data_IF_237871442029
#
_entry.id   IF_237871442029
#
_cell.length_a   1.000
_cell.length_b   1.000
_cell.length_c   1.000
_cell.angle_alpha   90.00
_cell.angle_beta   90.00
_cell.angle_gamma   90.00
#
_symmetry.space_group_name_H-M   'P 1'
#
loop_
_entity.id
_entity.type
_entity.pdbx_description
1 polymer ?
#
# COMPACT_ATOMS: atom_id res chain seq x y z
N UNK A 1 -26.32 9.01 11.23
CA UNK A 1 -24.81 8.30 10.66
C UNK A 1 -25.27 7.29 9.83
N UNK A 2 -25.03 7.64 8.53
CA UNK A 2 -25.01 6.32 7.53
C UNK A 2 -23.59 5.39 7.53
N UNK A 3 -23.46 4.20 8.18
CA UNK A 3 -22.48 3.34 8.21
C UNK A 3 -22.66 2.54 6.80
N UNK A 4 -21.25 2.65 6.18
CA UNK A 4 -20.85 1.91 4.94
C UNK A 4 -19.92 0.77 5.17
N UNK A 5 -20.13 -0.34 5.07
CA UNK A 5 -19.26 -1.25 4.92
C UNK A 5 -18.13 -1.48 4.02
N UNK A 6 -17.15 -1.36 3.95
CA UNK A 6 -16.20 -2.14 2.28
C UNK A 6 -15.57 -2.93 2.57
N UNK A 7 -15.38 -4.32 1.38
CA UNK A 7 -14.74 -5.31 1.61
C UNK A 7 -13.28 -4.14 1.08
N UNK A 8 -12.39 -5.12 1.69
CA UNK A 8 -10.67 -5.10 1.22
C UNK A 8 -9.62 -5.68 2.02
N UNK A 9 -8.59 -5.53 2.40
CA UNK A 9 -7.62 -5.64 2.66
C UNK A 9 -7.27 -4.90 3.86
N UNK A 10 -6.58 -4.88 5.17
CA UNK A 10 -6.13 -4.05 5.75
C UNK A 10 -4.88 -4.63 5.70
N UNK A 11 -3.66 -2.96 5.29
CA UNK A 11 -2.37 -3.40 5.08
C UNK A 11 -1.78 -2.58 6.68
N UNK A 12 -0.90 -3.39 7.05
CA UNK A 12 -0.06 -2.56 8.06
C UNK A 12 1.13 -2.69 8.02
N UNK A 13 1.56 -1.55 7.77
CA UNK A 13 2.87 -1.01 7.46
C UNK A 13 4.08 0.09 8.25
N UNK A 14 4.80 0.50 8.20
CA UNK A 14 5.63 1.16 8.99
C UNK A 14 5.44 2.56 7.98
N UNK A 15 5.69 3.96 8.58
CA UNK A 15 5.72 4.99 7.53
C UNK A 15 6.55 5.22 6.38
N UNK A 16 7.71 4.67 6.34
CA UNK A 16 8.36 4.69 5.13
C UNK A 16 7.57 4.21 3.89
N UNK A 17 7.91 2.66 4.53
CA UNK A 17 6.66 1.67 3.40
C UNK A 17 5.38 2.06 2.67
N UNK A 18 4.67 3.13 3.90
CA UNK A 18 3.32 3.56 3.69
C UNK A 18 3.39 4.80 2.48
N UNK A 19 4.70 5.55 2.74
CA UNK A 19 5.14 6.76 1.48
C UNK A 19 5.07 5.71 -0.09
N UNK A 20 5.75 4.68 0.11
CA UNK A 20 6.05 3.93 -1.45
C UNK A 20 4.75 3.41 -1.96
N UNK A 21 3.80 3.37 -0.89
CA UNK A 21 2.37 2.39 -1.42
C UNK A 21 1.61 3.52 -2.02
N UNK A 22 2.27 5.00 -1.40
CA UNK A 22 1.40 6.20 -1.67
C UNK A 22 1.27 6.37 -2.89
N UNK A 23 3.07 6.85 -3.54
CA UNK A 23 3.42 6.70 -4.88
C UNK A 23 2.86 5.62 -5.78
N UNK A 24 2.75 4.11 -5.29
CA UNK A 24 2.37 3.45 -6.08
C UNK A 24 0.93 3.73 -6.13
N UNK A 25 0.34 3.57 -5.79
CA UNK A 25 -1.22 4.03 -5.72
C UNK A 25 -1.37 5.57 -6.49
N UNK A 26 -0.61 6.21 -6.88
CA UNK A 26 -0.59 8.08 -7.84
C UNK A 26 -1.11 7.21 -9.51
N UNK A 27 0.47 5.88 -9.62
CA UNK A 27 -0.03 5.39 -10.75
C UNK A 27 -0.70 4.50 -11.07
N UNK A 28 -1.00 3.49 -9.98
CA UNK A 28 -2.76 2.68 -10.04
C UNK A 28 -3.44 2.63 -9.07
N UNK A 29 -4.73 2.86 -8.73
CA UNK A 29 -5.21 3.48 -7.84
C UNK A 29 -5.79 2.26 -7.24
N UNK A 30 -5.33 1.29 -6.15
CA UNK A 30 -5.39 -0.08 -5.17
C UNK A 30 -6.28 0.75 -3.63
N UNK A 31 -5.39 1.79 -3.18
CA UNK A 31 -5.63 2.20 -1.87
C UNK A 31 -7.82 2.70 -1.72
N UNK A 32 -8.49 1.87 -1.12
CA UNK A 32 -9.89 2.18 -0.84
C UNK A 32 -9.71 3.68 0.42
N UNK A 33 -8.51 3.28 1.21
CA UNK A 33 -8.66 4.35 2.34
C UNK A 33 -7.30 4.58 3.02
N UNK A 34 -7.06 5.55 3.80
CA UNK A 34 -5.73 5.78 3.95
C UNK A 34 -6.35 6.25 6.07
N UNK A 35 -6.28 5.12 6.22
CA UNK A 35 -6.81 4.82 7.95
C UNK A 35 -5.94 5.79 8.88
N UNK A 36 -4.85 5.22 9.11
CA UNK A 36 -3.84 6.49 10.27
C UNK A 36 -2.51 5.76 9.31
N UNK A 37 -1.40 6.81 10.15
CA UNK A 37 0.29 6.38 9.91
C UNK A 37 0.72 4.90 9.69
N UNK A 38 -0.46 4.26 9.99
CA UNK A 38 0.57 2.85 9.74
C UNK A 38 -0.50 1.69 9.11
N UNK A 39 -2.18 2.11 8.55
CA UNK A 39 -2.62 1.26 7.90
C UNK A 39 -3.56 1.64 7.00
N UNK A 40 -3.45 1.06 6.05
CA UNK A 40 -3.93 1.22 4.82
C UNK A 40 -5.20 0.32 4.67
N UNK A 41 -6.18 0.73 3.77
CA UNK A 41 -7.31 -0.51 3.30
C UNK A 41 -7.27 -0.21 1.98
N UNK A 42 -7.13 -1.69 1.38
CA UNK A 42 -6.83 -1.83 -0.13
C UNK A 42 -7.78 -2.86 -0.74
N UNK A 43 -7.44 -2.25 -1.67
CA UNK A 43 -8.57 -3.85 -2.80
C UNK A 43 -7.62 -5.13 -2.41
N UNK A 44 -8.97 -6.03 -3.24
CA UNK A 44 -8.56 -7.24 -2.35
C UNK A 44 -7.92 -7.81 -3.36
N UNK A 45 -8.29 -7.76 -5.03
CA UNK A 45 -7.54 -8.65 -6.04
C UNK A 45 -6.23 -7.54 -5.91
N UNK A 46 -5.79 -6.61 -5.08
CA UNK A 46 -4.28 -5.85 -6.08
C UNK A 46 -3.29 -6.34 -4.61
N UNK A 47 -3.77 -7.39 -3.51
CA UNK A 47 -2.80 -7.31 -2.62
C UNK A 47 -1.25 -8.49 -3.39
N UNK A 48 -1.58 -9.07 -4.04
CA UNK A 48 -0.61 -9.83 -4.46
C UNK A 48 0.36 -9.47 -5.66
N UNK A 49 -0.29 -8.21 -5.84
CA UNK A 49 0.61 -7.15 -6.64
C UNK A 49 1.22 -6.36 -6.48
N UNK A 50 0.86 -5.97 -5.30
CA UNK A 50 1.50 -5.01 -4.94
C UNK A 50 2.58 -5.20 -4.09
N UNK A 51 2.43 -6.47 -3.38
CA UNK A 51 3.33 -7.60 -2.61
C UNK A 51 4.74 -7.23 -3.01
N UNK A 52 4.47 -7.74 -4.80
CA UNK A 52 5.50 -8.01 -5.60
C UNK A 52 6.40 -6.70 -6.15
N UNK A 53 5.15 -6.01 -6.80
CA UNK A 53 6.15 -4.76 -6.60
C UNK A 53 6.69 -4.01 -5.50
N UNK A 54 6.24 -4.32 -3.95
CA UNK A 54 6.80 -3.10 -3.01
C UNK A 54 7.89 -4.10 -2.78
N UNK A 55 7.99 -5.56 -2.94
CA UNK A 55 9.36 -6.24 -3.01
C UNK A 55 10.31 -5.75 -3.96
N UNK A 56 9.64 -5.46 -4.94
CA UNK A 56 10.94 -4.88 -6.46
C UNK A 56 11.52 -3.59 -5.69
N UNK A 57 10.38 -2.86 -5.87
CA UNK A 57 10.92 -0.96 -5.03
C UNK A 57 12.16 -1.56 -3.88
N UNK A 58 11.57 -1.94 -3.00
CA UNK A 58 12.35 -2.16 -1.60
C UNK A 58 14.07 -2.68 -2.37
N UNK A 59 14.23 -3.26 -3.21
CA UNK A 59 15.45 -3.74 -4.07
C UNK A 59 15.87 -2.82 -4.39
N UNK A 60 15.18 -2.23 -5.15
CA UNK A 60 15.42 -1.35 -6.01
C UNK A 60 16.26 -0.09 -4.93
N UNK A 61 15.79 0.39 -4.03
CA UNK A 61 16.15 1.15 -2.95
C UNK A 61 17.69 0.77 -2.34
N UNK A 62 17.71 -0.56 -2.07
CA UNK A 62 18.83 -1.11 -0.74
C UNK A 62 19.87 -1.19 -2.09
N UNK A 63 19.76 -1.18 -3.70
CA UNK A 63 21.15 -1.64 -4.14
C UNK A 63 21.84 -0.01 -4.52
N UNK A 64 20.95 0.73 -4.18
CA UNK A 64 21.67 2.29 -4.23
C UNK A 64 22.80 2.58 -3.65
N UNK A 65 23.11 1.88 -2.85
CA UNK A 65 24.37 2.34 -1.28
C UNK A 65 25.49 1.43 -2.07
N UNK A 66 25.87 1.34 -3.34
CA UNK A 66 27.34 1.17 -3.62
C UNK A 66 27.65 2.41 -4.80
#
# INVERSE_FOLDING_TARGET
MVMKAVKGVLLTCDAAVKQILLVMNEAQSFIIEDLDDFHLLIKQDEEDRIRRQLETELEKNTYSLD
#
